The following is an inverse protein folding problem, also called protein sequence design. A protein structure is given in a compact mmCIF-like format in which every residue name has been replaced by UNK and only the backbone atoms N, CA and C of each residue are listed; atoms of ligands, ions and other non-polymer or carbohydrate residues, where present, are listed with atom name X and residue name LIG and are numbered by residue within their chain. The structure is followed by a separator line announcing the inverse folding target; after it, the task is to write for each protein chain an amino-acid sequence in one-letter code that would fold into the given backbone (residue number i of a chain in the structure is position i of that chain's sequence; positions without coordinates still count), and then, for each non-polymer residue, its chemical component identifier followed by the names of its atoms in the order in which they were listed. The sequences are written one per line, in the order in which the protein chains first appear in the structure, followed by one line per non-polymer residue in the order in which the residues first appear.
data_IF_339139807737
#
_entry.id   IF_339139807737
#
_cell.length_a   1.000
_cell.length_b   1.000
_cell.length_c   1.000
_cell.angle_alpha   90.00
_cell.angle_beta   90.00
_cell.angle_gamma   90.00
#
_symmetry.space_group_name_H-M   'P 1'
#
loop_
_entity.id
_entity.type
_entity.pdbx_description
1 polymer ?
#
# COMPACT_ATOMS: atom_id res chain seq x y z
N UNK A 1 17.81 -16.19 41.97
CA UNK A 1 17.96 -15.73 40.86
C UNK A 1 16.83 -15.62 39.77
N UNK A 2 15.68 -14.92 40.79
CA UNK A 2 14.66 -14.07 39.88
C UNK A 2 14.45 -12.97 40.00
N UNK A 3 15.23 -11.84 40.38
CA UNK A 3 14.92 -10.26 40.51
C UNK A 3 15.89 -9.73 39.31
N UNK A 4 16.23 -10.21 38.01
CA UNK A 4 16.71 -9.89 37.32
C UNK A 4 16.06 -9.45 36.05
N UNK A 5 14.71 -10.42 35.98
CA UNK A 5 13.91 -9.89 34.79
C UNK A 5 12.99 -9.12 34.71
N UNK A 6 12.59 -8.98 36.15
CA UNK A 6 11.78 -8.09 36.59
C UNK A 6 11.77 -6.80 36.36
N UNK A 7 12.99 -6.58 36.90
CA UNK A 7 14.03 -4.82 36.98
C UNK A 7 13.96 -4.42 35.31
N UNK A 8 14.42 -5.14 34.46
CA UNK A 8 14.36 -5.09 33.01
C UNK A 8 12.95 -4.62 32.48
N UNK A 9 12.04 -5.49 32.71
CA UNK A 9 10.65 -5.16 32.51
C UNK A 9 10.30 -3.52 33.28
N UNK A 10 10.65 -3.69 34.37
CA UNK A 10 9.78 -2.54 34.63
C UNK A 10 10.63 -1.01 34.50
N UNK A 11 11.68 -0.98 33.81
CA UNK A 11 12.58 0.19 33.18
C UNK A 11 12.40 0.52 31.90
N UNK A 12 11.62 -0.57 31.30
CA UNK A 12 11.03 -0.64 29.54
C UNK A 12 9.93 0.07 30.03
N UNK A 13 8.61 -0.35 30.52
CA UNK A 13 7.69 0.05 30.99
C UNK A 13 7.90 1.51 31.44
N UNK A 14 8.42 2.18 32.29
CA UNK A 14 8.63 3.37 32.71
C UNK A 14 9.32 3.94 31.29
N UNK A 15 10.43 3.69 30.56
CA UNK A 15 10.54 4.05 29.42
C UNK A 15 9.77 4.73 28.39
N UNK A 16 8.23 3.97 28.43
CA UNK A 16 7.60 4.23 27.68
C UNK A 16 6.15 5.12 28.37
N UNK A 17 5.91 5.17 29.60
CA UNK A 17 5.26 6.28 30.39
C UNK A 17 5.92 6.89 30.15
N UNK A 18 7.25 7.76 30.45
CA UNK A 18 8.11 8.90 30.13
C UNK A 18 7.78 9.76 29.18
N UNK A 19 7.49 8.71 27.95
CA UNK A 19 7.24 8.90 26.51
C UNK A 19 6.40 9.46 26.14
N UNK A 20 5.01 8.85 26.75
CA UNK A 20 3.41 8.77 26.57
C UNK A 20 3.35 10.72 27.39
N UNK A 21 4.11 10.63 28.66
CA UNK A 21 3.92 11.95 29.65
C UNK A 21 4.15 13.08 28.19
N UNK A 22 5.33 13.00 27.74
CA UNK A 22 5.70 14.28 26.93
C UNK A 22 4.52 14.69 26.15
N UNK A 23 4.22 13.80 25.34
CA UNK A 23 2.79 14.02 24.14
C UNK A 23 2.09 14.12 24.32
N UNK A 24 1.39 14.08 25.98
CA UNK A 24 0.04 14.39 26.46
C UNK A 24 0.21 15.99 26.55
N UNK A 25 1.78 16.39 27.44
CA UNK A 25 1.46 17.85 27.70
C UNK A 25 1.72 18.86 26.27
N UNK A 26 2.20 18.13 25.25
CA UNK A 26 2.00 18.65 23.65
C UNK A 26 1.17 19.18 23.30
N UNK A 27 -0.16 17.90 23.19
CA UNK A 27 -1.49 17.99 23.21
C UNK A 27 -1.95 18.91 23.94
N UNK A 28 -1.73 18.82 25.34
CA UNK A 28 -2.53 19.91 26.09
C UNK A 28 -2.77 21.70 25.58
N UNK A 29 -0.66 21.50 25.26
CA UNK A 29 -0.66 22.96 24.95
C UNK A 29 -1.54 23.50 23.88
N UNK A 30 -1.17 22.05 22.66
CA UNK A 30 -1.97 22.99 21.49
C UNK A 30 -3.67 22.96 21.41
N UNK A 31 -4.17 22.26 22.51
CA UNK A 31 -5.41 22.29 22.73
C UNK A 31 -5.60 23.90 23.59
N UNK A 32 -4.84 24.46 24.35
CA UNK A 32 -4.62 25.64 25.11
C UNK A 32 -4.96 26.98 24.25
N UNK A 33 -3.78 26.40 23.18
CA UNK A 33 -3.72 27.09 21.96
C UNK A 33 -4.02 27.57 21.15
N UNK A 34 -5.72 26.51 21.09
CA UNK A 34 -6.81 26.87 19.81
C UNK A 34 -6.23 26.24 18.63
N UNK A 35 -4.99 25.31 18.40
CA UNK A 35 -4.81 25.13 17.35
C UNK A 35 -5.20 23.53 16.93
N UNK A 36 -6.28 23.50 16.77
CA UNK A 36 -6.97 22.30 16.35
C UNK A 36 -6.52 21.40 15.16
N UNK A 37 -5.97 22.14 14.32
CA UNK A 37 -5.37 21.22 13.04
C UNK A 37 -3.65 20.65 13.61
N UNK A 38 -3.35 21.28 14.48
CA UNK A 38 -1.92 20.93 15.06
C UNK A 38 -2.38 19.90 16.21
N UNK A 39 -3.30 19.86 16.97
CA UNK A 39 -3.69 19.19 17.51
C UNK A 39 -3.83 17.43 17.08
N UNK A 40 -4.95 17.69 16.17
CA UNK A 40 -5.21 16.71 15.12
C UNK A 40 -4.12 15.91 14.60
N UNK A 41 -3.59 16.67 14.10
CA UNK A 41 -2.26 16.01 13.35
C UNK A 41 -1.36 15.37 14.38
N UNK A 42 -0.95 16.16 15.57
CA UNK A 42 0.05 15.33 16.66
C UNK A 42 -0.42 14.30 17.09
N UNK A 43 -2.02 14.14 17.18
CA UNK A 43 -3.05 12.78 18.34
C UNK A 43 -2.94 11.86 16.48
N UNK A 44 -3.08 12.15 15.71
CA UNK A 44 -2.80 11.55 14.62
C UNK A 44 -1.20 10.63 14.27
N UNK A 45 -0.60 11.04 15.13
CA UNK A 45 1.26 10.77 14.89
C UNK A 45 1.29 9.72 16.08
N UNK A 46 0.45 9.71 17.61
CA UNK A 46 1.34 9.50 18.62
C UNK A 46 0.30 7.67 18.97
N UNK A 47 -0.24 7.52 17.68
CA UNK A 47 -1.04 6.12 17.30
C UNK A 47 -1.61 5.79 18.73
N UNK A 48 -2.61 5.84 19.31
CA UNK A 48 -2.97 5.46 20.06
C UNK A 48 -3.57 4.26 19.85
N UNK A 49 -4.00 3.75 19.04
CA UNK A 49 -4.87 2.00 19.01
C UNK A 49 -4.01 1.41 17.99
N UNK A 50 -2.73 1.59 17.85
CA UNK A 50 -1.54 0.14 17.52
C UNK A 50 -2.09 -0.31 15.53
N UNK A 51 -2.52 1.15 15.23
CA UNK A 51 -3.31 0.91 13.58
C UNK A 51 -2.42 1.21 12.57
N UNK A 52 -1.71 2.47 12.67
CA UNK A 52 -0.21 2.58 12.20
C UNK A 52 0.90 2.47 12.53
N UNK A 53 1.30 1.27 11.86
CA UNK A 53 3.11 0.83 11.79
C UNK A 53 3.26 2.25 11.26
N UNK A 54 4.13 2.26 12.44
CA UNK A 54 5.93 3.63 11.93
C UNK A 54 6.60 2.12 11.88
N UNK A 55 6.41 2.09 10.75
CA UNK A 55 8.04 1.27 10.00
C UNK A 55 8.52 2.04 10.48
N UNK A 56 9.50 1.92 11.55
CA UNK A 56 10.82 2.48 11.65
C UNK A 56 11.26 2.68 10.77
N UNK A 57 12.03 3.74 10.03
CA UNK A 57 12.18 4.04 8.85
C UNK A 57 14.27 3.57 9.32
N UNK A 58 14.07 2.64 10.32
CA UNK A 58 15.67 2.40 10.71
C UNK A 58 15.89 1.32 10.07
N UNK A 59 17.06 1.96 9.40
CA UNK A 59 18.01 0.73 8.46
C UNK A 59 19.18 0.49 8.86
N UNK A 60 19.75 -1.02 8.71
CA UNK A 60 20.99 -1.38 9.21
C UNK A 60 22.37 -0.87 8.42
N UNK A 61 23.26 -0.24 8.78
CA UNK A 61 24.31 0.18 7.71
C UNK A 61 25.18 -1.20 7.72
N UNK A 62 26.06 -1.31 6.87
CA UNK A 62 27.12 -2.36 6.01
C UNK A 62 27.80 -3.04 7.13
N UNK A 63 28.31 -2.31 8.81
CA UNK A 63 28.83 -3.78 9.90
C UNK A 63 27.66 -3.66 10.50
N UNK A 64 26.09 -3.74 10.57
CA UNK A 64 25.08 -4.39 11.09
C UNK A 64 24.38 -3.07 11.89
N UNK A 65 25.24 -2.47 12.05
CA UNK A 65 24.99 -1.15 12.87
C UNK A 65 23.35 -0.08 12.64
N UNK A 66 22.15 -0.37 13.75
CA UNK A 66 20.95 0.37 13.50
C UNK A 66 21.15 1.82 13.05
N UNK A 67 21.00 2.70 11.80
CA UNK A 67 21.12 3.87 11.57
C UNK A 67 19.65 4.10 11.49
N UNK A 68 19.51 5.42 12.56
CA UNK A 68 17.89 5.99 12.94
C UNK A 68 18.09 7.65 12.22
N UNK A 69 18.94 8.27 12.12
CA UNK A 69 19.25 9.67 11.33
C UNK A 69 18.69 9.36 9.87
N UNK A 70 17.97 10.37 9.74
CA UNK A 70 17.13 10.51 8.33
C UNK A 70 18.03 10.78 7.33
N UNK A 71 19.18 11.60 7.73
CA UNK A 71 20.36 11.89 6.80
C UNK A 71 21.37 10.44 6.19
N UNK A 72 21.27 10.19 7.59
CA UNK A 72 22.52 8.76 7.40
C UNK A 72 21.80 7.75 6.61
N UNK A 73 20.67 7.65 6.63
CA UNK A 73 20.07 7.00 6.03
C UNK A 73 19.91 6.89 4.61
N UNK A 74 19.41 8.00 4.41
CA UNK A 74 19.51 8.63 2.58
C UNK A 74 20.94 8.62 1.87
N UNK A 75 21.65 8.53 2.74
CA UNK A 75 23.49 8.54 2.41
C UNK A 75 23.73 6.71 2.46
N UNK A 76 23.27 6.10 3.02
CA UNK A 76 23.45 4.45 2.73
C UNK A 76 22.55 4.06 1.95
N UNK A 77 21.66 4.36 1.63
CA UNK A 77 20.68 3.70 0.33
C UNK A 77 21.41 4.62 -0.95
N UNK A 78 21.74 6.01 -0.86
CA UNK A 78 22.48 6.31 -1.90
C UNK A 78 23.99 5.79 -1.90
N UNK A 79 24.39 5.57 -1.40
CA UNK A 79 25.67 4.60 -1.59
C UNK A 79 25.61 2.61 -1.99
N UNK A 80 24.44 2.35 -1.43
CA UNK A 80 24.19 0.80 -1.32
C UNK A 80 23.59 1.02 -2.97
N UNK A 81 22.01 1.65 -3.36
CA UNK A 81 22.50 1.75 -5.12
C UNK A 81 23.38 2.27 -6.18
N UNK A 82 24.60 3.18 -5.29
CA UNK A 82 25.57 3.20 -6.48
C UNK A 82 26.25 2.07 -7.24
N UNK A 83 26.26 1.40 -5.84
CA UNK A 83 27.49 0.03 -5.60
C UNK A 83 26.60 -1.02 -6.28
N UNK A 84 25.21 -1.18 -6.16
CA UNK A 84 24.36 -2.57 -6.84
C UNK A 84 24.21 -1.72 -8.79
N UNK A 85 23.92 -0.69 -8.61
CA UNK A 85 24.20 -0.37 -9.79
C UNK A 85 25.04 -0.62 -10.91
N UNK A 86 26.08 0.42 -10.46
CA UNK A 86 27.37 0.93 -11.00
C UNK A 86 28.30 0.30 -10.85
N UNK A 87 28.16 -1.19 -10.01
CA UNK A 87 29.61 -2.06 -9.92
C UNK A 87 29.30 -2.87 -11.35
N UNK A 88 30.25 -2.79 -11.88
CA UNK A 88 30.92 -3.09 -13.57
C UNK A 88 30.90 -4.74 -13.27
N UNK A 89 29.31 -5.06 -13.99
CA UNK A 89 29.69 -6.75 -13.77
C UNK A 89 30.67 -6.99 -14.72
N UNK A 90 31.48 -8.12 -14.77
CA UNK A 90 32.94 -8.28 -15.30
C UNK A 90 32.08 -9.05 -16.66
N UNK A 91 31.34 -9.74 -17.06
CA UNK A 91 30.28 -10.13 -17.84
C UNK A 91 28.86 -9.91 -18.47
N UNK A 92 28.37 -8.32 -19.01
CA UNK A 92 27.09 -8.81 -19.00
C UNK A 92 27.32 -9.30 -20.44
N UNK A 93 26.77 -10.88 -20.25
CA UNK A 93 26.31 -11.46 -21.16
C UNK A 93 24.93 -11.20 -22.10
N UNK A 94 25.51 -10.55 -23.09
CA UNK A 94 24.58 -9.85 -23.98
C UNK A 94 22.81 -11.16 -24.50
N UNK A 95 23.61 -12.12 -24.60
CA UNK A 95 22.60 -13.83 -24.79
C UNK A 95 21.89 -14.07 -23.40
N UNK A 96 22.47 -13.64 -22.09
CA UNK A 96 21.77 -14.09 -21.64
C UNK A 96 19.98 -13.92 -20.90
N UNK A 97 19.41 -13.27 -22.26
CA UNK A 97 17.86 -12.85 -22.02
C UNK A 97 17.61 -14.62 -23.34
N UNK A 98 18.17 -14.94 -23.79
CA UNK A 98 17.82 -15.93 -24.70
C UNK A 98 17.81 -17.67 -23.71
N UNK A 99 18.60 -17.08 -22.46
CA UNK A 99 19.03 -18.25 -21.40
C UNK A 99 17.56 -18.55 -20.44
N UNK A 100 16.98 -17.32 -20.31
CA UNK A 100 16.03 -17.63 -19.69
C UNK A 100 14.53 -17.95 -20.39
N UNK A 101 14.34 -19.20 -19.62
CA UNK A 101 13.40 -19.95 -19.97
C UNK A 101 12.01 -18.96 -20.38
N UNK A 102 11.94 -18.84 -21.65
CA UNK A 102 10.72 -18.26 -21.87
C UNK A 102 8.76 -18.93 -21.39
N UNK A 103 8.52 -18.96 -20.74
CA UNK A 103 6.58 -19.19 -20.88
C UNK A 103 6.31 -18.74 -21.91
N UNK A 104 5.64 -19.63 -22.37
CA UNK A 104 4.61 -18.88 -23.42
C UNK A 104 3.71 -17.95 -22.64
N UNK A 105 3.89 -16.56 -23.60
CA UNK A 105 2.69 -15.65 -23.27
C UNK A 105 1.20 -16.43 -23.26
N UNK A 106 0.71 -16.17 -21.62
CA UNK A 106 -0.48 -16.95 -21.35
C UNK A 106 -1.29 -17.57 -22.97
N UNK A 107 -2.06 -18.22 -23.37
CA UNK A 107 -2.58 -19.18 -24.19
C UNK A 107 -3.72 -17.63 -23.79
N UNK A 108 -4.71 -17.60 -24.78
CA UNK A 108 -6.04 -16.93 -24.71
C UNK A 108 -6.46 -17.56 -23.42
N UNK A 109 -6.66 -16.95 -22.34
CA UNK A 109 -7.06 -17.14 -21.15
C UNK A 109 -8.91 -17.12 -21.02
N UNK A 110 -8.80 -16.40 -21.81
CA UNK A 110 -10.57 -15.92 -21.41
C UNK A 110 -11.04 -16.75 -23.13
N UNK A 111 -12.22 -17.59 -22.63
CA UNK A 111 -13.31 -18.10 -23.50
C UNK A 111 -13.82 -16.74 -23.48
N UNK A 112 -15.18 -16.48 -24.90
CA UNK A 112 -15.89 -15.62 -25.28
C UNK A 112 -16.89 -15.79 -24.25
N UNK A 113 -16.90 -14.50 -23.05
CA UNK A 113 -17.70 -14.50 -21.88
C UNK A 113 -19.30 -14.66 -22.27
N UNK A 114 -19.55 -15.53 -21.75
CA UNK A 114 -21.02 -15.73 -21.76
C UNK A 114 -22.07 -15.20 -21.34
N UNK A 115 -23.08 -14.56 -22.13
CA UNK A 115 -24.33 -13.79 -21.73
C UNK A 115 -24.48 -13.66 -20.23
N UNK A 116 -24.45 -14.86 -19.22
CA UNK A 116 -24.78 -14.81 -17.92
C UNK A 116 -23.75 -14.45 -17.05
N UNK A 117 -22.49 -14.29 -17.64
CA UNK A 117 -21.52 -13.93 -17.07
C UNK A 117 -21.48 -12.14 -17.02
N UNK A 118 -21.84 -11.95 -18.37
CA UNK A 118 -22.03 -10.24 -18.83
C UNK A 118 -22.92 -9.67 -17.90
N UNK A 119 -24.18 -10.59 -16.95
CA UNK A 119 -25.17 -10.52 -16.80
C UNK A 119 -24.95 -10.13 -14.99
N UNK A 120 -24.02 -11.43 -14.56
CA UNK A 120 -23.79 -10.87 -13.41
C UNK A 120 -22.35 -10.00 -13.18
N UNK A 121 -21.50 -9.91 -13.67
CA UNK A 121 -20.59 -8.89 -14.23
C UNK A 121 -21.18 -7.51 -13.63
N UNK A 122 -22.21 -7.05 -14.74
CA UNK A 122 -23.31 -5.75 -14.48
C UNK A 122 -24.05 -5.76 -12.99
N UNK A 123 -24.20 -6.92 -12.49
CA UNK A 123 -24.86 -6.98 -11.27
C UNK A 123 -24.10 -6.26 -10.17
N UNK A 124 -22.85 -7.05 -10.38
CA UNK A 124 -21.66 -6.80 -9.46
C UNK A 124 -21.55 -5.39 -9.85
N UNK A 125 -21.19 -4.46 -10.55
CA UNK A 125 -20.74 -3.33 -10.97
C UNK A 125 -20.61 -2.52 -9.26
N UNK A 126 -19.60 -1.94 -8.83
CA UNK A 126 -19.93 -0.90 -7.98
C UNK A 126 -20.78 0.28 -8.36
N UNK A 127 -21.83 0.65 -7.36
CA UNK A 127 -22.50 2.14 -7.33
C UNK A 127 -21.51 3.56 -7.16
N UNK A 128 -22.37 4.68 -7.89
CA UNK A 128 -21.24 6.03 -7.20
C UNK A 128 -19.68 5.54 -7.41
N UNK A 129 -19.68 5.15 -8.59
CA UNK A 129 -17.88 4.89 -8.61
C UNK A 129 -17.77 6.03 -9.97
N UNK A 130 -17.10 6.37 -10.31
CA UNK A 130 -16.07 7.71 -11.36
C UNK A 130 -16.78 7.58 -12.15
N UNK A 131 -17.19 7.76 -13.20
CA UNK A 131 -17.48 7.28 -14.57
C UNK A 131 -16.75 7.36 -15.43
N UNK A 132 -16.88 6.78 -16.52
CA UNK A 132 -15.26 6.74 -17.83
C UNK A 132 -15.82 7.82 -18.96
N UNK A 133 -15.17 7.66 -19.83
CA UNK A 133 -15.09 8.77 -20.80
C UNK A 133 -16.24 8.24 -22.02
N UNK A 134 -16.78 7.49 -21.58
CA UNK A 134 -18.61 7.02 -22.10
C UNK A 134 -19.66 7.93 -21.19
N UNK A 135 -19.35 8.70 -20.28
CA UNK A 135 -20.62 8.92 -18.82
C UNK A 135 -21.60 8.36 -18.83
N UNK A 136 -21.51 7.28 -18.86
CA UNK A 136 -22.31 5.94 -18.26
C UNK A 136 -21.92 5.79 -17.20
N UNK A 137 -22.88 6.09 -16.59
CA UNK A 137 -22.82 5.33 -14.58
C UNK A 137 -23.07 3.69 -14.20
N UNK A 138 -22.62 3.18 -13.64
CA UNK A 138 -22.82 1.65 -13.39
C UNK A 138 -24.47 1.19 -12.85
N UNK A 139 -24.60 2.51 -12.27
CA UNK A 139 -26.30 2.28 -11.76
C UNK A 139 -27.47 2.32 -12.94
N UNK A 140 -26.79 2.66 -14.00
CA UNK A 140 -27.38 3.84 -15.12
C UNK A 140 -27.22 1.96 -16.16
N UNK A 141 -26.59 1.44 -16.51
CA UNK A 141 -26.31 0.23 -17.34
C UNK A 141 -26.58 -1.08 -16.34
N UNK A 142 -26.65 -1.07 -15.24
CA UNK A 142 -27.72 -1.91 -14.02
C UNK A 142 -29.18 -1.67 -14.64
N UNK A 143 -29.89 -0.77 -14.62
CA UNK A 143 -31.42 -0.49 -14.60
C UNK A 143 -31.53 -0.57 -16.03
N UNK A 144 -30.94 -0.51 -17.01
CA UNK A 144 -31.45 -0.57 -18.40
C UNK A 144 -31.48 -2.28 -19.03
N UNK A 145 -30.23 -2.82 -18.27
CA UNK A 145 -30.14 -4.30 -18.30
C UNK A 145 -30.63 -5.14 -17.29
N UNK A 146 -31.34 -4.74 -16.66
CA UNK A 146 -32.09 -5.54 -15.69
C UNK A 146 -33.87 -5.65 -16.33
N UNK A 147 -34.03 -6.79 -16.82
CA UNK A 147 -35.10 -7.29 -17.18
C UNK A 147 -35.58 -7.43 -18.79
N UNK A 148 -34.26 -6.89 -19.80
CA UNK A 148 -34.36 -7.00 -21.09
C UNK A 148 -33.34 -7.70 -21.45
N UNK A 149 -34.03 -9.03 -21.62
CA UNK A 149 -33.01 -9.83 -22.63
C UNK A 149 -32.61 -9.61 -23.68
N UNK A 150 -33.48 -8.51 -24.66
CA UNK A 150 -32.78 -8.29 -25.93
C UNK A 150 -31.87 -7.61 -26.19
N UNK A 151 -31.67 -6.24 -24.91
CA UNK A 151 -30.47 -5.59 -24.75
C UNK A 151 -29.31 -5.86 -24.41
N UNK A 152 -29.78 -6.86 -23.15
CA UNK A 152 -28.30 -7.68 -22.67
C UNK A 152 -27.93 -8.21 -23.82
N UNK A 153 -28.20 -8.78 -25.04
CA UNK A 153 -28.16 -9.73 -25.99
C UNK A 153 -26.93 -8.62 -26.81
N UNK A 154 -27.56 -7.27 -27.25
CA UNK A 154 -26.65 -6.01 -27.63
C UNK A 154 -25.72 -5.85 -27.43
N UNK A 155 -25.56 -5.44 -25.80
CA UNK A 155 -24.59 -5.31 -25.15
C UNK A 155 -23.36 -6.13 -24.98
N UNK A 156 -24.06 -7.54 -24.78
CA UNK A 156 -23.28 -8.58 -24.98
C UNK A 156 -22.21 -9.10 -26.34
N UNK A 157 -22.77 -8.89 -27.39
CA UNK A 157 -22.45 -8.75 -29.07
C UNK A 157 -21.40 -7.59 -28.99
N UNK A 158 -21.75 -6.36 -28.06
CA UNK A 158 -20.83 -5.13 -27.80
C UNK A 158 -19.06 -5.76 -27.60
N UNK A 159 -19.47 -6.37 -26.44
CA UNK A 159 -18.57 -6.99 -25.62
C UNK A 159 -17.37 -7.82 -26.05
N UNK A 160 -18.16 -8.75 -27.16
CA UNK A 160 -17.61 -9.93 -27.76
C UNK A 160 -17.00 -8.89 -29.07
N UNK A 161 -17.41 -8.58 -29.29
CA UNK A 161 -16.97 -7.56 -30.79
C UNK A 161 -15.72 -6.93 -31.08
N UNK A 162 -15.39 -6.67 -29.38
CA UNK A 162 -13.48 -5.65 -29.09
C UNK A 162 -12.81 -6.47 -28.81
#
# INVERSE_FOLDING_TARGET
MQGGAEEAQHREVESTETFFEGDVRQLEKKSREGDQAGFYRHLNMIDVEGKRSFTSQNIKDEDGKVLRDPTFIRQRWARWFHKLLNTKSPTIDLHAADKVKRWPTCVPLDDIPSLLEVEEAVREMANRKAVGPDDLPAELIKLFLDGDQGLLREFHAIVVDV
#
